data_IF_376075437819
#
_entry.id   IF_376075437819
#
_cell.length_a   1.000
_cell.length_b   1.000
_cell.length_c   1.000
_cell.angle_alpha   90.00
_cell.angle_beta   90.00
_cell.angle_gamma   90.00
#
_symmetry.space_group_name_H-M   'P 1'
#
loop_
_entity.id
_entity.type
_entity.pdbx_description
1 polymer ?
#
# COMPACT_ATOMS: atom_id res chain seq x y z
N UNK A 1 43.37 36.02 21.99
CA UNK A 1 41.92 35.72 21.79
C UNK A 1 41.71 34.86 20.96
N UNK A 2 42.49 34.51 19.97
CA UNK A 2 42.74 33.91 19.05
C UNK A 2 41.76 32.23 19.10
N UNK A 3 42.39 31.78 20.49
CA UNK A 3 42.00 30.56 21.07
C UNK A 3 40.61 30.30 21.09
N UNK A 4 39.91 31.56 22.06
CA UNK A 4 38.64 31.15 22.44
C UNK A 4 37.38 30.72 20.95
N UNK A 5 37.67 31.66 20.16
CA UNK A 5 36.61 31.27 18.65
C UNK A 5 36.95 29.72 18.08
N UNK A 6 37.99 29.10 18.01
CA UNK A 6 38.69 27.97 18.03
C UNK A 6 37.64 26.94 18.58
N UNK A 7 37.81 27.34 19.90
CA UNK A 7 37.18 26.01 21.04
C UNK A 7 35.06 25.89 20.43
N UNK A 8 35.28 27.70 20.51
CA UNK A 8 33.63 27.63 20.14
C UNK A 8 33.17 27.04 19.08
N UNK A 9 33.26 27.02 17.95
CA UNK A 9 33.68 26.57 16.67
C UNK A 9 33.15 24.95 16.32
N UNK A 10 34.13 24.25 17.32
CA UNK A 10 34.43 22.77 17.48
C UNK A 10 32.94 21.89 17.92
N UNK A 11 32.21 23.24 19.23
CA UNK A 11 31.57 22.32 19.83
C UNK A 11 30.10 22.45 18.80
N UNK A 12 29.99 23.95 18.21
CA UNK A 12 28.56 24.18 17.22
C UNK A 12 29.27 22.94 16.19
N UNK A 13 30.03 22.43 15.60
CA UNK A 13 29.90 21.85 14.12
C UNK A 13 30.07 19.76 14.97
N UNK A 14 30.33 19.71 16.24
CA UNK A 14 29.73 18.42 16.92
C UNK A 14 28.53 18.55 17.37
N UNK A 15 27.72 19.31 17.76
CA UNK A 15 26.08 20.24 17.94
C UNK A 15 25.30 19.64 16.65
N UNK A 16 25.96 20.11 15.53
CA UNK A 16 25.56 20.27 13.86
C UNK A 16 25.61 18.77 13.77
N UNK A 17 26.85 17.91 14.06
CA UNK A 17 26.90 16.73 13.39
C UNK A 17 26.05 15.67 14.13
N UNK A 18 25.96 15.56 15.30
CA UNK A 18 24.96 14.72 16.31
C UNK A 18 23.45 15.29 15.97
N UNK A 19 22.94 16.44 15.65
CA UNK A 19 21.87 16.83 15.43
C UNK A 19 21.69 15.81 13.97
N UNK A 20 22.35 16.17 13.39
CA UNK A 20 21.84 15.13 11.79
C UNK A 20 22.12 13.91 12.23
N UNK A 21 22.71 13.05 13.08
CA UNK A 21 22.63 11.87 13.40
C UNK A 21 21.77 11.74 13.83
N UNK A 22 20.72 12.28 15.03
CA UNK A 22 19.56 12.19 15.47
C UNK A 22 18.59 12.55 14.35
N UNK A 23 18.70 13.16 13.46
CA UNK A 23 17.45 13.05 11.91
C UNK A 23 17.67 11.90 11.20
N UNK A 24 18.90 11.20 11.17
CA UNK A 24 18.94 10.04 10.56
C UNK A 24 18.29 8.70 11.37
N UNK A 25 18.33 8.97 12.49
CA UNK A 25 17.99 7.67 13.70
C UNK A 25 16.68 7.32 13.96
N UNK A 26 15.67 7.90 13.30
CA UNK A 26 14.08 8.22 13.19
C UNK A 26 13.79 8.00 12.02
N UNK A 27 14.63 7.23 11.17
CA UNK A 27 13.53 6.59 9.61
C UNK A 27 12.90 5.40 10.75
N UNK A 28 11.62 5.59 11.25
CA UNK A 28 10.45 4.49 11.02
C UNK A 28 10.86 3.52 9.96
N UNK A 29 10.75 2.21 9.76
CA UNK A 29 10.37 1.42 8.79
C UNK A 29 8.87 1.20 8.72
N UNK A 30 8.70 2.54 7.47
CA UNK A 30 7.34 2.21 7.09
C UNK A 30 6.89 1.69 6.19
N UNK A 31 6.41 0.58 6.68
CA UNK A 31 6.12 -0.55 5.60
C UNK A 31 5.14 0.03 4.15
N UNK A 32 5.27 0.01 3.48
CA UNK A 32 4.62 0.83 2.01
C UNK A 32 3.44 0.02 2.09
N UNK A 33 2.20 0.91 1.45
CA UNK A 33 0.88 -0.20 1.88
C UNK A 33 1.13 0.17 -0.08
N UNK A 34 0.62 -1.08 -0.16
CA UNK A 34 0.31 -0.89 -2.16
C UNK A 34 -1.66 -0.85 -1.82
N UNK A 35 -1.87 0.39 -3.03
CA UNK A 35 -3.37 0.37 -3.11
C UNK A 35 -3.72 0.20 -4.87
N UNK A 36 -4.29 -0.64 -5.28
CA UNK A 36 -4.64 -0.91 -6.52
C UNK A 36 -6.10 -1.10 -6.77
N UNK A 37 -6.53 -0.41 -8.16
CA UNK A 37 -7.66 0.58 -8.26
C UNK A 37 -7.73 -0.81 -8.74
N UNK A 38 -8.95 -1.84 -8.86
CA UNK A 38 -9.44 -3.29 -9.23
C UNK A 38 -10.77 -3.24 -9.75
N UNK A 39 -10.69 -3.43 -10.86
CA UNK A 39 -12.29 -3.73 -11.52
C UNK A 39 -12.30 -5.63 -11.89
N UNK A 40 -13.52 -5.76 -11.67
CA UNK A 40 -13.83 -7.38 -11.52
C UNK A 40 -14.87 -7.73 -11.92
N UNK A 41 -14.70 -8.51 -13.53
CA UNK A 41 -15.95 -8.72 -14.43
C UNK A 41 -16.38 -9.96 -14.13
N UNK A 42 -17.82 -10.99 -13.73
CA UNK A 42 -18.15 -11.82 -13.21
C UNK A 42 -19.02 -12.69 -14.36
N UNK A 43 -19.36 -13.61 -14.41
CA UNK A 43 -20.02 -14.90 -15.22
C UNK A 43 -21.67 -14.17 -15.78
N UNK A 44 -22.33 -13.62 -14.66
CA UNK A 44 -23.25 -13.12 -14.76
C UNK A 44 -23.74 -11.89 -15.61
N UNK A 45 -22.72 -11.36 -15.57
CA UNK A 45 -22.36 -9.51 -16.03
C UNK A 45 -22.11 -8.59 -14.78
N UNK A 46 -22.29 -9.52 -13.81
CA UNK A 46 -21.94 -8.17 -12.85
C UNK A 46 -20.86 -7.82 -13.01
N UNK A 47 -20.00 -6.49 -12.28
CA UNK A 47 -18.76 -6.10 -12.19
C UNK A 47 -18.62 -5.41 -10.83
N UNK A 48 -17.79 -5.45 -10.22
CA UNK A 48 -17.11 -5.14 -8.87
C UNK A 48 -16.42 -3.94 -9.12
N UNK A 49 -16.06 -2.53 -8.73
CA UNK A 49 -15.22 -1.31 -8.63
C UNK A 49 -14.77 -1.26 -7.33
N UNK A 50 -13.68 -1.05 -7.41
CA UNK A 50 -12.98 -0.51 -5.98
C UNK A 50 -11.34 -0.42 -6.37
N UNK A 51 -10.83 -0.17 -4.68
CA UNK A 51 -9.82 -0.09 -4.55
C UNK A 51 -9.03 -1.23 -3.58
N UNK A 52 -8.12 -1.93 -3.30
CA UNK A 52 -7.89 -3.03 -2.90
C UNK A 52 -6.47 -2.36 -1.71
N UNK A 53 -6.15 -2.59 -0.73
CA UNK A 53 -5.22 -1.92 0.04
C UNK A 53 -4.13 -3.76 0.30
N UNK A 54 -3.06 -3.60 -0.12
CA UNK A 54 -2.26 -4.47 0.09
C UNK A 54 -0.80 -4.26 1.12
N UNK A 55 -0.31 -4.86 2.07
CA UNK A 55 0.59 -4.86 2.34
C UNK A 55 1.94 -4.59 1.48
N UNK A 56 3.00 -4.44 1.45
CA UNK A 56 3.97 -4.31 0.99
C UNK A 56 4.66 -5.77 0.59
N UNK A 57 4.76 -5.98 -1.10
CA UNK A 57 5.13 -6.95 -1.64
C UNK A 57 3.88 -8.29 -1.59
N UNK A 58 2.39 -7.55 -1.37
CA UNK A 58 1.56 -8.37 -1.89
C UNK A 58 1.19 -9.10 -0.30
N UNK A 59 1.62 -9.03 0.76
CA UNK A 59 1.56 -9.96 1.53
C UNK A 59 0.39 -10.05 2.41
N UNK A 60 -0.89 -9.60 1.91
CA UNK A 60 -2.01 -9.54 2.58
C UNK A 60 -2.54 -8.54 2.29
N UNK A 61 -3.63 -8.99 2.43
CA UNK A 61 -4.79 -7.82 1.57
C UNK A 61 -5.28 -6.74 2.91
N UNK A 62 -5.33 -6.16 3.36
CA UNK A 62 -5.39 -5.04 4.09
C UNK A 62 -6.86 -4.44 4.40
N UNK A 63 -7.32 -3.49 3.60
CA UNK A 63 -8.79 -3.23 3.13
C UNK A 63 -9.26 -3.08 1.91
N UNK A 64 -10.73 -2.73 2.04
CA UNK A 64 -10.96 -2.82 0.10
C UNK A 64 -11.90 -1.79 0.51
N UNK A 65 -12.09 -0.70 -0.36
CA UNK A 65 -13.46 -0.27 -0.88
C UNK A 65 -14.03 -0.15 -1.85
N UNK A 66 -15.33 -0.36 -2.51
CA UNK A 66 -15.74 -0.63 -4.07
C UNK A 66 -17.39 -1.03 -3.66
N UNK A 67 -17.76 -0.79 -5.19
CA UNK A 67 -19.32 -2.00 -5.22
C UNK A 67 -19.34 -2.61 -6.39
N UNK A 68 -19.92 -3.24 -5.68
CA UNK A 68 -20.75 -4.37 -6.79
C UNK A 68 -21.91 -3.96 -7.35
N UNK A 69 -21.60 -3.84 -8.73
CA UNK A 69 -23.24 -3.44 -9.91
C UNK A 69 -23.62 -2.01 -9.23
N UNK A 70 -22.78 -1.02 -8.69
CA UNK A 70 -23.14 0.18 -8.17
C UNK A 70 -23.63 0.59 -7.14
N UNK A 71 -24.36 -0.78 -6.34
CA UNK A 71 -24.82 -0.82 -5.35
C UNK A 71 -24.56 -1.14 -4.01
N UNK A 72 -24.06 -2.13 -4.00
CA UNK A 72 -23.83 -3.10 -2.67
C UNK A 72 -22.18 -2.94 -2.57
N UNK A 73 -21.57 -2.32 -1.57
CA UNK A 73 -20.94 -1.39 -1.05
C UNK A 73 -20.05 -2.38 0.14
N UNK A 74 -18.92 -3.03 -0.54
CA UNK A 74 -17.51 -3.76 0.07
C UNK A 74 -16.62 -2.54 0.73
N UNK A 75 -16.57 -2.47 2.06
CA UNK A 75 -15.64 -1.82 2.84
C UNK A 75 -14.95 -2.78 4.10
N UNK A 76 -14.61 -3.82 3.85
CA UNK A 76 -13.74 -4.30 4.95
C UNK A 76 -13.13 -6.09 3.74
N UNK A 77 -12.28 -6.54 4.66
CA UNK A 77 -11.84 -7.88 4.87
C UNK A 77 -12.01 -8.70 5.69
N UNK A 78 -12.04 -9.85 5.06
CA UNK A 78 -12.17 -11.50 6.14
C UNK A 78 -11.16 -11.30 6.92
N UNK A 79 -10.02 -11.17 6.68
CA UNK A 79 -8.97 -11.83 7.28
C UNK A 79 -8.90 -10.69 8.62
N UNK A 80 -8.72 -9.61 8.10
CA UNK A 80 -8.77 -8.35 8.92
C UNK A 80 -9.45 -7.99 9.67
N UNK A 81 -11.03 -7.88 9.18
CA UNK A 81 -12.00 -7.91 10.06
C UNK A 81 -12.53 -8.54 11.42
N UNK A 82 -12.09 -9.91 11.14
CA UNK A 82 -12.13 -10.84 12.21
C UNK A 82 -10.78 -11.24 12.84
N UNK A 83 -9.94 -9.96 13.01
CA UNK A 83 -8.57 -10.05 13.88
C UNK A 83 -7.82 -11.46 13.51
N UNK A 84 -7.81 -12.28 12.09
CA UNK A 84 -6.90 -13.36 11.95
C UNK A 84 -5.87 -13.22 11.53
N UNK A 85 -4.90 -14.35 11.33
CA UNK A 85 -3.64 -13.91 10.89
C UNK A 85 -3.87 -13.65 9.15
N UNK A 86 -2.65 -12.43 8.50
CA UNK A 86 -3.13 -12.35 7.31
C UNK A 86 -2.04 -12.12 6.50
N UNK A 87 -1.93 -12.92 5.56
CA UNK A 87 -2.42 -13.75 4.41
C UNK A 87 -2.40 -15.01 5.12
N UNK A 88 -3.84 -15.90 4.79
CA UNK A 88 -3.56 -17.40 5.42
C UNK A 88 -3.96 -18.33 3.84
N UNK A 89 -3.04 -18.92 3.86
CA UNK A 89 -2.92 -20.07 2.71
C UNK A 89 -4.23 -21.38 2.75
N UNK A 90 -5.19 -20.83 3.25
CA UNK A 90 -6.28 -21.90 3.25
C UNK A 90 -7.47 -22.29 1.61
N UNK A 91 -7.17 -23.29 1.25
CA UNK A 91 -7.10 -24.13 0.27
C UNK A 91 -6.98 -23.52 -1.14
N UNK A 92 -5.69 -23.27 -0.92
CA UNK A 92 -4.99 -22.76 -2.34
C UNK A 92 -3.80 -23.41 -2.15
N UNK A 93 -3.51 -23.54 -3.63
CA UNK A 93 -1.90 -23.60 -3.97
C UNK A 93 -0.96 -23.38 -3.60
N UNK A 94 -0.23 -24.09 -3.16
CA UNK A 94 1.32 -23.98 -2.47
C UNK A 94 1.69 -22.24 -3.34
N UNK A 95 2.13 -21.39 -2.35
CA UNK A 95 2.54 -19.99 -2.93
C UNK A 95 1.67 -18.73 -3.37
N UNK A 96 0.30 -19.46 -3.31
CA UNK A 96 -1.11 -18.60 -3.51
C UNK A 96 -1.39 -18.36 -2.11
N UNK A 97 -2.09 -16.70 -2.16
CA UNK A 97 -2.56 -16.01 -1.03
C UNK A 97 -3.89 -15.63 -1.84
N UNK A 98 -5.06 -15.85 -0.19
CA UNK A 98 -6.38 -15.56 -0.76
C UNK A 98 -6.97 -14.91 0.39
N UNK A 99 -8.07 -14.04 0.18
CA UNK A 99 -8.74 -13.72 1.32
C UNK A 99 -10.33 -12.84 0.26
N UNK A 100 -11.34 -12.70 1.45
CA UNK A 100 -12.78 -12.02 0.76
C UNK A 100 -12.68 -10.68 0.95
N UNK A 101 -13.50 -9.97 -0.16
CA UNK A 101 -13.66 -8.72 0.21
C UNK A 101 -15.52 -9.08 1.18
N UNK A 102 -15.64 -8.04 1.53
CA UNK A 102 -17.17 -8.14 2.16
C UNK A 102 -17.64 -6.91 2.40
N UNK A 103 -19.31 -7.24 2.12
CA UNK A 103 -20.19 -6.61 2.57
C UNK A 103 -20.75 -6.23 3.66
N UNK A 104 -21.20 -4.96 4.27
CA UNK A 104 -21.64 -4.79 5.92
C UNK A 104 -20.97 -5.05 6.51
N UNK A 105 -21.27 -5.80 7.83
CA UNK A 105 -20.70 -5.67 9.11
C UNK A 105 -20.74 -7.12 9.25
N UNK A 106 -19.00 -7.69 9.68
CA UNK A 106 -19.73 -8.81 10.32
C UNK A 106 -20.78 -9.41 11.29
N UNK A 107 -21.16 -10.60 10.91
CA UNK A 107 -22.78 -11.29 10.99
C UNK A 107 -23.78 -11.00 10.50
N UNK A 108 -23.85 -9.90 9.16
CA UNK A 108 -24.53 -9.18 8.79
C UNK A 108 -24.41 -8.83 7.20
N UNK A 109 -23.51 -9.35 6.79
CA UNK A 109 -23.23 -9.43 5.40
C UNK A 109 -24.23 -10.39 4.60
N UNK A 110 -24.60 -9.79 3.23
CA UNK A 110 -25.14 -10.25 2.16
C UNK A 110 -24.60 -10.79 0.99
N UNK A 111 -23.30 -10.54 0.46
CA UNK A 111 -22.69 -10.66 -0.41
C UNK A 111 -21.22 -11.01 0.12
N UNK A 112 -20.54 -11.60 -0.56
CA UNK A 112 -18.55 -12.11 -0.86
C UNK A 112 -18.17 -11.78 -1.67
N UNK A 113 -16.90 -11.61 -2.07
CA UNK A 113 -16.06 -11.92 -3.11
C UNK A 113 -14.77 -12.20 -2.58
N UNK A 114 -14.64 -13.66 -3.36
CA UNK A 114 -13.11 -14.07 -2.88
C UNK A 114 -12.21 -13.97 -4.00
N UNK A 115 -11.14 -14.00 -3.54
CA UNK A 115 -9.55 -13.38 -4.41
C UNK A 115 -8.52 -14.21 -4.03
N UNK A 116 -8.04 -14.76 -5.24
CA UNK A 116 -6.64 -15.76 -5.31
C UNK A 116 -5.56 -14.73 -6.00
N UNK A 117 -4.31 -14.70 -5.22
CA UNK A 117 -3.28 -13.95 -5.98
C UNK A 117 -2.07 -14.33 -5.67
N UNK A 118 -0.76 -14.27 -6.74
CA UNK A 118 0.69 -14.48 -6.54
C UNK A 118 1.35 -13.61 -5.99
N UNK A 119 1.69 -13.51 -4.84
CA UNK A 119 2.29 -12.70 -4.29
C UNK A 119 3.91 -12.10 -4.83
N UNK A 120 4.12 -13.44 -5.34
CA UNK A 120 5.53 -12.86 -5.55
C UNK A 120 5.55 -12.57 -7.30
N UNK A 121 4.39 -12.80 -7.96
CA UNK A 121 4.40 -12.80 -9.44
C UNK A 121 3.97 -11.09 -9.44
N UNK A 122 2.97 -11.00 -8.46
CA UNK A 122 2.18 -9.60 -8.04
C UNK A 122 3.66 -8.56 -8.27
N UNK A 123 4.39 -8.68 -6.85
CA UNK A 123 5.83 -8.08 -6.69
C UNK A 123 6.66 -7.49 -7.73
N UNK A 124 6.35 -8.83 -8.66
CA UNK A 124 7.72 -8.57 -10.39
C UNK A 124 6.56 -8.19 -11.11
N UNK A 125 5.48 -7.89 -11.39
CA UNK A 125 4.81 -7.42 -12.25
C UNK A 125 4.59 -5.87 -11.25
N UNK A 126 4.78 -5.67 -10.08
CA UNK A 126 4.64 -3.85 -10.20
C UNK A 126 2.82 -4.00 -9.87
N UNK A 127 2.03 -4.83 -9.88
CA UNK A 127 0.60 -4.58 -9.96
C UNK A 127 -0.10 -5.92 -9.50
N UNK A 128 -1.26 -5.61 -8.85
CA UNK A 128 -2.05 -7.21 -8.41
C UNK A 128 -1.65 -8.23 -9.81
N UNK A 129 -2.04 -9.75 -9.52
CA UNK A 129 -2.04 -10.72 -10.42
C UNK A 129 -2.73 -11.59 -9.69
N UNK A 130 -4.31 -11.49 -10.12
CA UNK A 130 -5.37 -12.74 -9.76
C UNK A 130 -5.10 -13.83 -10.78
N UNK A 131 -5.61 -15.33 -9.52
CA UNK A 131 -5.14 -15.97 -10.02
C UNK A 131 -6.21 -17.49 -10.44
N UNK A 132 -7.14 -17.66 -11.15
CA UNK A 132 -8.00 -18.46 -11.10
C UNK A 132 -7.63 -19.88 -10.52
N UNK A 133 -7.93 -20.27 -9.63
CA UNK A 133 -7.98 -21.80 -9.12
C UNK A 133 -8.56 -22.43 -9.76
N UNK A 134 -9.69 -22.48 -10.09
CA UNK A 134 -10.35 -23.33 -10.60
C UNK A 134 -11.65 -23.80 -9.93
N UNK A 135 -12.01 -24.96 -9.82
CA UNK A 135 -13.19 -25.34 -9.36
C UNK A 135 -13.84 -24.79 -7.57
N UNK A 136 -12.92 -24.35 -6.65
CA UNK A 136 -13.24 -23.99 -5.66
C UNK A 136 -13.51 -22.47 -5.57
N UNK A 137 -14.64 -22.36 -6.32
CA UNK A 137 -15.62 -20.84 -6.21
C UNK A 137 -15.65 -20.23 -5.05
N UNK A 138 -15.33 -20.88 -3.67
CA UNK A 138 -15.59 -20.23 -2.41
C UNK A 138 -14.14 -19.02 -2.37
N UNK A 139 -13.71 -18.81 -3.56
CA UNK A 139 -12.08 -18.39 -2.93
C UNK A 139 -11.90 -17.11 -4.60
N UNK A 140 -12.76 -17.34 -5.49
CA UNK A 140 -13.29 -16.89 -6.34
C UNK A 140 -14.08 -16.23 -7.13
N UNK A 141 -15.34 -15.65 -6.97
CA UNK A 141 -16.66 -15.35 -7.25
C UNK A 141 -17.03 -14.47 -6.33
N UNK A 142 -18.34 -14.11 -6.79
CA UNK A 142 -19.49 -13.20 -5.95
C UNK A 142 -20.27 -14.08 -4.75
N UNK A 143 -19.92 -16.17 -5.32
CA UNK A 143 -20.73 -17.03 -4.30
C UNK A 143 -20.21 -18.04 -5.37
N UNK A 144 -20.88 -18.82 -3.97
CA UNK A 144 -20.10 -20.71 -4.80
C UNK A 144 -21.15 -20.85 -6.61
N UNK A 145 -21.43 -19.70 -6.73
CA UNK A 145 -21.75 -19.89 -8.47
C UNK A 145 -21.94 -18.74 -9.20
N UNK A 146 -20.96 -17.73 -9.15
CA UNK A 146 -20.78 -16.24 -10.06
C UNK A 146 -19.31 -16.21 -9.99
N UNK A 147 -18.26 -16.84 -10.87
CA UNK A 147 -17.12 -16.83 -10.72
C UNK A 147 -16.60 -15.17 -11.54
N UNK A 148 -15.34 -15.16 -11.09
CA UNK A 148 -14.96 -13.69 -11.68
C UNK A 148 -14.30 -15.01 -13.13
N UNK A 149 -14.55 -13.34 -14.36
CA UNK A 149 -14.32 -14.39 -15.61
C UNK A 149 -13.50 -13.35 -16.49
N UNK A 150 -13.10 -11.93 -15.87
CA UNK A 150 -12.13 -11.05 -16.06
C UNK A 150 -11.96 -10.38 -15.28
N UNK A 151 -10.64 -9.47 -15.12
CA UNK A 151 -10.12 -8.13 -13.92
C UNK A 151 -9.02 -7.57 -14.96
N UNK A 152 -9.22 -6.36 -14.40
CA UNK A 152 -8.13 -4.98 -14.75
C UNK A 152 -7.86 -4.54 -13.83
N UNK A 153 -6.52 -3.80 -13.23
CA UNK A 153 -6.40 -3.25 -12.23
C UNK A 153 -5.75 -1.91 -13.07
N UNK A 154 -6.22 -0.67 -12.75
CA UNK A 154 -5.34 0.71 -13.04
C UNK A 154 -4.47 0.76 -11.91
N UNK A 155 -3.55 0.88 -11.89
CA UNK A 155 -2.63 1.26 -11.07
C UNK A 155 -2.12 2.79 -10.95
N UNK A 156 -2.72 3.03 -9.87
CA UNK A 156 -2.80 4.15 -8.98
C UNK A 156 -1.48 5.07 -9.73
N UNK A 157 -0.84 5.87 -9.67
CA UNK A 157 0.45 6.59 -9.99
C UNK A 157 0.97 6.83 -8.39
N UNK A 158 1.39 6.05 -7.73
CA UNK A 158 2.06 6.03 -6.04
C UNK A 158 3.82 6.71 -6.45
N UNK A 159 3.43 7.85 -5.71
CA UNK A 159 4.91 8.68 -6.02
C UNK A 159 6.00 7.62 -5.42
N UNK A 160 6.66 7.52 -6.05
CA UNK A 160 7.83 6.61 -5.59
C UNK A 160 8.67 7.26 -4.62
N UNK A 161 9.03 6.44 -3.55
CA UNK A 161 10.12 7.26 -1.87
C UNK A 161 11.16 7.70 -2.76
N UNK A 162 11.89 8.13 -3.73
CA UNK A 162 13.40 8.45 -4.28
C UNK A 162 12.23 9.82 -4.70
N UNK A 163 11.07 9.84 -5.54
CA UNK A 163 10.41 11.19 -5.81
C UNK A 163 10.32 12.42 -4.71
N UNK A 164 9.86 11.39 -3.27
CA UNK A 164 9.50 12.57 -2.11
C UNK A 164 10.72 12.83 -1.49
N UNK A 165 11.95 11.49 -1.58
CA UNK A 165 13.28 12.40 -1.12
C UNK A 165 13.90 13.67 -2.15
N UNK A 166 13.60 13.28 -3.38
CA UNK A 166 14.38 14.38 -4.44
C UNK A 166 13.34 15.61 -4.28
N UNK A 167 11.63 15.77 -3.71
CA UNK A 167 11.12 17.00 -3.59
C UNK A 167 11.55 17.39 -2.27
N UNK A 168 11.69 16.47 -1.08
CA UNK A 168 12.37 17.00 0.31
C UNK A 168 14.36 17.63 -0.22
N UNK A 169 14.52 17.54 -0.86
CA UNK A 169 16.21 17.98 -1.22
C UNK A 169 15.88 19.29 -2.28
N UNK A 170 14.86 18.90 -3.14
CA UNK A 170 14.57 20.40 -4.17
C UNK A 170 14.05 21.45 -2.54
N UNK A 171 13.05 21.23 -1.71
CA UNK A 171 12.76 21.91 -0.78
C UNK A 171 13.91 22.73 0.12
N UNK A 172 14.83 21.47 0.53
CA UNK A 172 15.34 22.25 1.11
C UNK A 172 16.93 22.74 0.35
N UNK A 173 16.98 22.72 -0.87
CA UNK A 173 17.69 23.54 -1.61
C UNK A 173 17.41 24.55 -1.77
N UNK A 174 16.25 25.12 -1.99
CA UNK A 174 15.17 26.34 -2.05
C UNK A 174 15.40 27.23 -0.84
N UNK A 175 15.60 26.69 0.37
CA UNK A 175 15.89 27.27 1.52
C UNK A 175 17.14 28.07 2.14
N UNK A 176 18.28 27.27 1.73
CA UNK A 176 19.53 27.26 1.70
C UNK A 176 19.44 28.52 0.84
N UNK A 177 19.43 28.56 -0.87
CA UNK A 177 19.55 29.24 -1.59
C UNK A 177 18.81 30.68 -1.24
N UNK A 178 17.75 31.09 -0.40
CA UNK A 178 17.24 31.90 -0.04
C UNK A 178 17.75 32.75 1.03
N UNK A 179 18.17 32.15 1.91
CA UNK A 179 19.10 32.18 3.11
C UNK A 179 20.47 33.11 2.67
N UNK A 180 21.25 32.32 1.71
CA UNK A 180 22.22 32.80 1.29
C UNK A 180 22.25 34.52 0.20
N UNK A 181 21.26 34.67 0.00
CA UNK A 181 20.47 35.42 -0.64
C UNK A 181 20.00 36.85 -0.18
N UNK A 182 19.36 36.35 1.27
CA UNK A 182 18.73 37.69 2.26
C UNK A 182 20.44 38.14 2.88
N UNK A 183 21.51 36.98 3.21
CA UNK A 183 22.43 37.53 3.82
C UNK A 183 23.49 38.91 3.06
N UNK A 184 23.13 38.96 1.58
CA UNK A 184 24.15 39.32 0.53
C UNK A 184 23.81 40.59 0.31
N UNK A 185 22.48 40.97 1.18
CA UNK A 185 21.86 42.63 1.12
C UNK A 185 21.59 42.94 1.96
N UNK A 186 22.38 42.93 3.25
CA UNK A 186 23.01 43.96 3.96
C UNK A 186 24.41 43.56 4.18
#
# INVERSE_FOLDING_TARGET
MKYLRRFQMKRKLVSLFVCSLLMFGIVGISNATIMENVHLYFESGATWNGAITFNDGYQGMISTSGYLNGTDYYSWTWWQGTEQTNPSAYGVSAGLYSDWLMDGTPSSWSHIIGLTWDPLASTSAGSLLLVDEGQDTYIYGIDSNDRIVNWSVDSAPVPEPSTMMLLGFGIAGLAIYGNRRKNNKA
#
